data_IF_764995617177
#
_entry.id   IF_764995617177
#
_cell.length_a   1.000
_cell.length_b   1.000
_cell.length_c   1.000
_cell.angle_alpha   90.00
_cell.angle_beta   90.00
_cell.angle_gamma   90.00
#
_symmetry.space_group_name_H-M   'P 1'
#
loop_
_entity.id
_entity.type
_entity.pdbx_description
1 polymer ?
#
# COMPACT_ATOMS: atom_id res chain seq x y z
N UNK A 1 1.57 13.11 -5.77
CA UNK A 1 2.61 12.22 -4.56
C UNK A 1 1.88 10.46 -4.74
N UNK A 2 2.83 10.07 -5.16
CA UNK A 2 2.32 8.70 -4.87
C UNK A 2 2.57 7.97 -3.24
N UNK A 3 1.94 6.44 -3.84
CA UNK A 3 1.70 5.97 -2.19
C UNK A 3 2.57 4.60 -2.10
N UNK A 4 3.21 4.54 -1.29
CA UNK A 4 3.99 3.55 -0.80
C UNK A 4 2.80 2.88 0.71
N UNK A 5 2.55 1.53 0.38
CA UNK A 5 1.54 1.02 1.07
C UNK A 5 2.15 -0.52 1.53
N UNK A 6 1.82 -0.86 2.97
CA UNK A 6 2.17 -1.58 3.54
C UNK A 6 0.76 -2.56 3.31
N UNK A 7 0.19 -3.66 2.71
CA UNK A 7 -0.83 -4.11 2.83
C UNK A 7 -1.72 -5.28 3.99
N UNK A 8 -0.77 -5.69 4.36
CA UNK A 8 -1.42 -6.60 5.54
C UNK A 8 -1.96 -5.35 6.51
N UNK A 9 -1.26 -4.61 6.63
CA UNK A 9 -0.92 -3.52 7.90
C UNK A 9 -2.49 -2.82 7.32
N UNK A 10 -2.72 -2.47 6.54
CA UNK A 10 -3.89 -1.84 5.53
C UNK A 10 -5.27 -2.71 5.63
N UNK A 11 -5.02 -4.09 5.39
CA UNK A 11 -6.09 -4.62 5.39
C UNK A 11 -6.88 -4.99 7.06
N UNK A 12 -5.90 -4.53 7.99
CA UNK A 12 -6.40 -4.77 9.53
C UNK A 12 -7.19 -3.85 9.70
N UNK A 13 -7.36 -2.73 8.53
CA UNK A 13 -8.19 -1.79 9.51
C UNK A 13 -9.46 -1.19 8.45
N UNK A 14 -9.44 -1.90 7.27
CA UNK A 14 -10.76 -2.43 6.17
C UNK A 14 -11.58 -3.13 7.37
N UNK A 15 -12.91 -2.40 7.20
CA UNK A 15 -14.14 -3.44 7.86
C UNK A 15 -14.87 -4.56 7.23
N UNK A 16 -14.21 -3.81 5.97
CA UNK A 16 -15.18 -5.21 4.31
C UNK A 16 -14.07 -6.07 4.02
N UNK A 17 -13.12 -6.23 4.74
CA UNK A 17 -11.55 -7.54 4.22
C UNK A 17 -11.25 -8.09 5.54
N UNK A 18 -11.34 -9.57 5.37
CA UNK A 18 -10.95 -10.04 6.57
C UNK A 18 -9.74 -10.41 6.02
N UNK A 19 -8.64 -10.62 7.45
CA UNK A 19 -7.41 -11.13 7.10
C UNK A 19 -7.03 -12.41 6.54
N UNK A 20 -8.29 -13.18 6.84
CA UNK A 20 -8.36 -14.59 6.87
C UNK A 20 -9.40 -14.85 5.64
N UNK A 21 -9.56 -14.49 4.32
CA UNK A 21 -10.29 -14.33 3.16
C UNK A 21 -8.74 -15.02 2.39
N UNK A 22 -9.19 -15.88 1.78
CA UNK A 22 -7.73 -16.23 0.79
C UNK A 22 -7.86 -15.28 -0.44
N UNK A 23 -9.05 -13.79 -0.58
CA UNK A 23 -9.03 -13.42 -1.82
C UNK A 23 -8.64 -11.65 -0.71
N UNK A 24 -8.44 -11.23 0.46
CA UNK A 24 -8.24 -10.26 0.94
C UNK A 24 -7.01 -9.21 0.36
N UNK A 25 -6.56 -9.44 -0.21
CA UNK A 25 -5.37 -9.30 -1.29
C UNK A 25 -5.88 -8.34 -2.42
N UNK A 26 -6.49 -9.32 -3.19
CA UNK A 26 -7.28 -8.88 -4.15
C UNK A 26 -8.44 -7.86 -3.97
N UNK A 27 -9.38 -7.85 -3.30
CA UNK A 27 -10.08 -6.80 -2.37
C UNK A 27 -9.66 -5.84 -2.09
N UNK A 28 -8.24 -5.76 -1.67
CA UNK A 28 -7.63 -4.66 -1.13
C UNK A 28 -7.39 -3.99 -2.76
N UNK A 29 -6.88 -4.28 -3.88
CA UNK A 29 -6.14 -4.13 -5.21
C UNK A 29 -7.50 -3.16 -5.50
N UNK A 30 -8.63 -4.28 -5.79
CA UNK A 30 -10.01 -3.53 -6.36
C UNK A 30 -10.28 -2.04 -5.77
N UNK A 31 -10.45 -2.20 -4.03
CA UNK A 31 -10.34 -0.58 -3.47
C UNK A 31 -9.15 0.60 -3.88
N UNK A 32 -7.72 -0.16 -3.85
CA UNK A 32 -6.75 0.97 -4.57
C UNK A 32 -6.69 1.10 -5.82
N UNK A 33 -7.49 0.37 -6.78
CA UNK A 33 -7.98 0.72 -7.86
C UNK A 33 -8.64 1.70 -8.37
N UNK A 34 -10.17 1.83 -7.70
CA UNK A 34 -10.92 2.53 -7.62
C UNK A 34 -10.31 4.04 -6.68
N UNK A 35 -9.56 4.18 -5.99
CA UNK A 35 -8.67 5.08 -5.44
C UNK A 35 -7.97 5.86 -6.21
N UNK A 36 -7.17 5.08 -7.09
CA UNK A 36 -6.03 5.77 -8.03
C UNK A 36 -6.81 6.26 -8.70
N UNK A 37 -7.81 5.50 -9.34
CA UNK A 37 -8.63 6.32 -10.79
C UNK A 37 -9.16 7.83 -9.96
N UNK A 38 -10.10 7.70 -8.87
CA UNK A 38 -11.29 9.21 -8.69
C UNK A 38 -9.58 10.32 -8.21
N UNK A 39 -8.76 9.80 -7.57
CA UNK A 39 -7.75 10.37 -6.75
C UNK A 39 -6.36 11.29 -8.39
N UNK A 40 -6.40 9.99 -9.21
CA UNK A 40 -5.10 10.56 -10.29
C UNK A 40 -4.25 9.84 -9.39
N UNK A 41 -4.19 9.57 -8.03
CA UNK A 41 -2.58 8.79 -7.66
C UNK A 41 -2.24 7.79 -7.74
N UNK A 42 -1.07 7.68 -7.74
CA UNK A 42 -0.26 6.05 -8.06
C UNK A 42 -0.32 5.77 -6.18
N UNK A 43 -0.36 4.29 -6.49
CA UNK A 43 0.06 3.12 -5.64
C UNK A 43 0.97 2.25 -5.88
N UNK A 44 1.94 2.19 -5.03
CA UNK A 44 2.70 1.13 -4.79
C UNK A 44 2.16 0.39 -3.64
N UNK A 45 1.35 -1.13 -3.90
CA UNK A 45 1.50 -1.77 -2.45
C UNK A 45 2.39 -3.11 -2.28
N UNK A 46 2.90 -3.47 -1.43
CA UNK A 46 3.35 -4.76 -0.58
C UNK A 46 2.89 -5.25 -0.09
N UNK A 47 2.45 -6.87 -0.18
CA UNK A 47 2.43 -8.09 0.75
C UNK A 47 3.16 -8.67 1.12
N UNK A 48 3.14 -9.44 2.21
CA UNK A 48 3.98 -10.16 2.80
C UNK A 48 3.91 -11.90 2.22
N UNK A 49 3.33 -12.21 1.43
CA UNK A 49 2.75 -13.09 1.00
C UNK A 49 2.13 -13.12 -0.48
N UNK A 50 2.35 -14.07 -1.17
CA UNK A 50 1.30 -13.88 -2.68
C UNK A 50 1.62 -14.87 -3.19
N UNK A 51 0.92 -15.39 -3.95
CA UNK A 51 0.84 -16.61 -4.88
C UNK A 51 1.93 -16.96 -5.66
N UNK A 52 2.84 -17.84 -5.99
CA UNK A 52 4.39 -17.93 -6.55
C UNK A 52 4.24 -17.57 -8.10
N UNK A 53 4.32 -16.35 -8.90
CA UNK A 53 4.39 -16.00 -9.78
C UNK A 53 4.71 -14.20 -10.04
N UNK A 54 5.79 -13.98 -10.15
CA UNK A 54 5.72 -12.42 -10.41
C UNK A 54 4.94 -11.54 -10.56
N UNK A 55 5.14 -10.55 -10.86
CA UNK A 55 4.21 -9.19 -10.94
C UNK A 55 2.60 -9.54 -11.29
N UNK A 56 2.38 -9.20 -10.20
CA UNK A 56 0.90 -9.58 -10.21
C UNK A 56 -0.27 -9.33 -10.95
N UNK A 57 -1.29 -10.35 -11.84
CA UNK A 57 -1.73 -9.90 -12.95
C UNK A 57 -2.77 -9.26 -12.21
N UNK A 58 -2.59 -8.51 -10.68
CA UNK A 58 -3.45 -7.74 -10.28
C UNK A 58 -2.77 -6.38 -10.14
N UNK A 59 -1.82 -6.08 -10.81
CA UNK A 59 -1.39 -4.40 -11.39
C UNK A 59 -1.85 -3.86 -12.39
N UNK A 60 -1.90 -2.68 -12.11
CA UNK A 60 -2.89 -1.54 -13.45
C UNK A 60 -1.94 -0.22 -12.99
N UNK A 61 -1.98 0.59 -14.07
CA UNK A 61 -1.08 1.85 -14.88
C UNK A 61 -1.25 2.85 -13.63
N UNK A 62 -1.80 2.52 -12.41
CA UNK A 62 -1.75 3.11 -11.56
C UNK A 62 -1.81 2.57 -10.00
N UNK A 63 -1.93 1.65 -10.07
CA UNK A 63 -1.10 0.29 -8.74
C UNK A 63 -0.44 -0.64 -9.47
N UNK A 64 0.79 -0.73 -8.72
CA UNK A 64 1.83 -1.40 -8.60
C UNK A 64 1.71 -2.43 -7.48
N UNK A 65 1.19 -3.64 -7.39
CA UNK A 65 1.74 -5.24 -6.70
C UNK A 65 2.71 -5.18 -6.83
N UNK A 66 3.19 -5.33 -5.80
CA UNK A 66 4.42 -6.41 -5.36
C UNK A 66 4.16 -7.37 -3.74
N UNK A 67 5.23 -8.36 -4.07
CA UNK A 67 4.54 -9.76 -3.08
C UNK A 67 6.56 -10.14 -2.48
N UNK A 68 6.12 -9.44 -1.49
CA UNK A 68 7.33 -10.20 -0.35
C UNK A 68 7.28 -11.78 -1.22
N UNK A 69 8.77 -11.95 -1.49
CA UNK A 69 8.92 -13.57 -1.39
C UNK A 69 9.23 -14.22 0.00
N UNK A 70 8.09 -14.92 0.22
CA UNK A 70 7.66 -15.66 1.94
C UNK A 70 9.12 -16.33 1.47
N UNK A 71 9.80 -16.71 0.95
CA UNK A 71 10.94 -17.78 1.49
C UNK A 71 12.39 -16.64 1.34
N UNK A 72 12.56 -15.30 0.99
CA UNK A 72 14.01 -14.48 0.85
C UNK A 72 13.74 -13.22 2.34
N UNK A 73 12.14 -12.73 2.05
CA UNK A 73 11.85 -11.39 2.68
C UNK A 73 10.16 -11.54 3.14
N UNK A 74 10.56 -9.66 3.91
CA UNK A 74 8.89 -9.62 4.11
C UNK A 74 8.49 -8.39 3.55
N UNK A 75 7.48 -7.62 3.88
CA UNK A 75 6.80 -6.34 3.05
C UNK A 75 7.49 -5.34 4.11
N UNK A 76 7.78 -5.24 5.21
CA UNK A 76 8.71 -4.35 6.16
C UNK A 76 9.80 -4.01 5.38
N UNK A 77 10.45 -5.08 4.95
CA UNK A 77 12.31 -4.41 4.43
C UNK A 77 12.01 -4.48 2.94
N UNK A 78 11.14 -5.11 2.77
CA UNK A 78 10.91 -4.09 0.67
C UNK A 78 10.93 -2.79 1.33
N UNK A 79 9.67 -2.08 2.21
CA UNK A 79 9.31 -0.88 2.22
C UNK A 79 10.49 0.11 2.54
N UNK A 80 11.39 -0.66 3.46
CA UNK A 80 12.15 0.26 4.27
C UNK A 80 13.36 0.42 2.88
N UNK A 81 13.63 -0.73 2.58
CA UNK A 81 14.80 -1.01 1.46
C UNK A 81 14.31 0.28 0.07
N UNK A 82 12.49 0.19 -0.55
CA UNK A 82 12.05 1.73 -1.04
C UNK A 82 12.67 2.98 -0.78
N UNK A 83 12.13 2.94 0.70
CA UNK A 83 12.42 4.05 1.52
C UNK A 83 13.77 4.68 1.15
N UNK A 84 14.88 4.42 1.50
CA UNK A 84 16.48 4.20 1.34
C UNK A 84 16.60 4.82 -0.08
N UNK A 85 16.23 3.83 -1.09
CA UNK A 85 16.57 4.10 -2.64
C UNK A 85 15.55 5.41 -3.30
N UNK A 86 14.53 6.20 -2.30
CA UNK A 86 13.44 6.81 -3.29
C UNK A 86 14.20 8.37 -3.86
N UNK A 87 14.56 8.48 -4.40
CA UNK A 87 15.48 9.95 -4.43
C UNK A 87 14.45 11.22 -4.09
N UNK A 88 13.12 11.00 -4.74
CA UNK A 88 12.12 12.09 -4.59
C UNK A 88 11.20 11.59 -3.41
N UNK A 89 12.32 12.15 -2.27
CA UNK A 89 11.41 11.74 -0.50
C UNK A 89 10.00 12.59 -0.42
N UNK A 90 10.24 13.95 -0.90
CA UNK A 90 9.02 14.71 -0.64
C UNK A 90 7.83 14.78 -1.69
N UNK A 91 7.93 13.75 -2.52
CA UNK A 91 6.88 13.35 -3.50
C UNK A 91 6.00 11.70 -3.03
N UNK A 92 6.64 11.44 -1.80
CA UNK A 92 5.96 9.94 -1.44
C UNK A 92 5.70 10.01 0.40
N UNK A 93 4.60 9.07 -0.02
CA UNK A 93 3.66 9.05 1.34
C UNK A 93 3.69 7.20 1.79
N UNK A 94 4.45 7.25 2.56
CA UNK A 94 4.60 5.95 3.59
C UNK A 94 3.14 6.01 4.47
N UNK A 95 2.80 4.61 4.18
CA UNK A 95 1.14 4.07 4.52
C UNK A 95 2.10 2.89 5.49
N UNK A 96 1.86 2.98 7.05
CA UNK A 96 1.54 2.15 7.58
C UNK A 96 1.27 2.48 8.81
N UNK A 97 1.42 1.36 9.62
CA UNK A 97 1.43 1.62 11.56
C UNK A 97 2.20 1.05 12.06
N UNK A 98 3.06 0.48 11.65
CA UNK A 98 4.05 -0.03 11.77
C UNK A 98 4.94 1.21 12.52
N UNK A 99 5.65 1.09 13.23
CA UNK A 99 6.67 2.57 14.13
C UNK A 99 7.75 2.04 13.37
N UNK A 100 8.36 1.08 13.19
CA UNK A 100 9.82 1.12 12.43
C UNK A 100 9.70 1.17 11.14
N UNK A 101 8.29 0.99 10.31
CA UNK A 101 8.78 2.17 9.45
C UNK A 101 8.37 2.99 9.31
N UNK A 102 6.95 3.82 9.76
CA UNK A 102 6.94 4.92 10.17
C UNK A 102 8.22 5.82 9.95
N UNK A 103 8.82 5.51 11.52
CA UNK A 103 10.48 6.05 11.66
C UNK A 103 11.49 6.08 10.63
N UNK A 104 11.57 5.18 9.80
CA UNK A 104 12.61 5.11 8.73
C UNK A 104 11.98 5.96 7.43
N UNK A 105 10.17 6.31 6.92
CA UNK A 105 9.99 7.34 6.74
C UNK A 105 10.38 8.30 6.65
N UNK A 106 10.18 8.84 8.18
CA UNK A 106 10.02 9.84 9.03
C UNK A 106 12.13 10.57 8.39
N UNK A 107 13.03 10.06 9.09
CA UNK A 107 14.43 9.84 8.98
C UNK A 107 14.67 9.80 7.41
N UNK A 108 14.25 9.34 6.46
CA UNK A 108 14.76 9.66 5.05
C UNK A 108 13.96 10.55 4.33
N UNK A 109 13.12 11.45 5.10
CA UNK A 109 12.23 12.68 4.48
C UNK A 109 10.97 12.26 3.52
N UNK A 110 10.44 11.24 4.20
CA UNK A 110 9.31 11.05 3.45
C UNK A 110 8.08 11.50 4.39
N UNK A 111 6.96 11.51 3.84
CA UNK A 111 5.78 11.25 4.60
C UNK A 111 5.31 10.18 5.09
N UNK A 112 5.11 9.97 6.45
CA UNK A 112 4.23 8.79 6.76
C UNK A 112 2.71 8.94 7.08
N UNK A 113 2.27 8.18 7.21
CA UNK A 113 0.09 8.11 7.17
C UNK A 113 -0.11 7.03 8.00
N UNK A 114 -0.44 6.30 8.67
CA UNK A 114 -1.27 5.26 9.73
C UNK A 114 -2.35 4.83 8.66
N UNK A 115 -1.90 3.54 8.39
CA UNK A 115 -3.06 2.77 7.81
C UNK A 115 -4.38 2.91 8.38
N UNK A 116 -5.11 3.74 9.39
CA UNK A 116 -6.28 3.83 9.40
C UNK A 116 -6.26 4.79 8.78
N UNK A 117 -6.09 6.28 8.97
CA UNK A 117 -6.20 6.98 7.91
C UNK A 117 -6.42 7.06 6.58
N UNK A 118 -5.16 6.41 6.09
CA UNK A 118 -5.82 5.93 4.68
C UNK A 118 -6.94 5.06 4.60
N UNK A 119 -7.29 3.93 5.51
CA UNK A 119 -8.38 3.20 5.18
C UNK A 119 -9.62 4.20 5.64
N UNK A 120 -9.63 5.34 5.94
CA UNK A 120 -10.90 5.90 5.46
C UNK A 120 -10.74 7.38 4.58
N UNK A 121 -9.68 7.56 3.74
CA UNK A 121 -9.48 7.66 2.60
C UNK A 121 -10.21 6.93 1.37
N UNK A 122 -9.88 5.63 1.88
CA UNK A 122 -10.13 4.49 0.98
C UNK A 122 -12.00 4.54 1.10
N UNK A 123 -12.63 4.44 2.21
CA UNK A 123 -14.03 4.32 2.58
C UNK A 123 -14.30 5.69 2.21
N UNK A 124 -14.19 6.77 1.83
CA UNK A 124 -14.76 8.16 1.41
C UNK A 124 -15.44 7.62 0.02
N UNK A 125 -17.11 8.01 0.03
CA UNK A 125 -17.78 7.91 -1.59
C UNK A 125 -17.58 8.82 -2.21
N UNK A 126 -17.27 8.45 -3.52
CA UNK A 126 -17.13 9.44 -4.63
C UNK A 126 -18.60 10.81 -4.23
N UNK A 127 -18.03 11.86 -4.05
CA UNK A 127 -19.29 12.76 -4.52
C UNK A 127 -19.10 12.60 -6.19
N UNK A 128 -21.28 12.27 -6.00
CA UNK A 128 -21.75 12.32 -7.47
C UNK A 128 -20.94 13.91 -8.41
N UNK A 129 -20.69 13.84 -8.76
CA UNK A 129 -20.42 14.34 -10.12
C UNK A 129 -21.27 15.56 -9.70
N UNK A 130 -20.43 17.06 -9.75
CA UNK A 130 -21.09 18.36 -10.06
C UNK A 130 -21.16 18.33 -11.55
#
# INVERSE_FOLDING_TARGET
>A
MPYLIDGHNLISYLKDIELDDPNDEAKLVIKLKGFAARTRKKCVVIFDHGLPGGASRLSSSHVTVVFASAAATNADRIIMERIRETRDRKGWTVVSSDREVLDAAELHGLKGMRSVDFAQLLARPQRPGA
#
